data_IF_121861967964
#
_entry.id   IF_121861967964
#
_cell.length_a   1.000
_cell.length_b   1.000
_cell.length_c   1.000
_cell.angle_alpha   90.00
_cell.angle_beta   90.00
_cell.angle_gamma   90.00
#
_symmetry.space_group_name_H-M   'P 1'
#
loop_
_entity.id
_entity.type
_entity.pdbx_description
1 polymer ?
#
# COMPACT_ATOMS: atom_id res chain seq x y z
N UNK A 1 -14.86 -10.19 20.94
CA UNK A 1 -13.42 -9.95 20.10
C UNK A 1 -13.49 -8.72 19.16
N UNK A 2 -12.45 -7.78 19.83
CA UNK A 2 -12.23 -6.87 19.18
C UNK A 2 -10.67 -6.26 18.88
N UNK A 3 -9.84 -7.27 19.02
CA UNK A 3 -8.12 -7.18 19.02
C UNK A 3 -8.03 -7.40 17.57
N UNK A 4 -8.95 -8.43 16.59
CA UNK A 4 -8.52 -8.93 15.35
C UNK A 4 -8.28 -7.68 14.60
N UNK A 5 -9.25 -6.72 14.35
CA UNK A 5 -9.14 -5.52 13.92
C UNK A 5 -7.85 -4.43 13.87
N UNK A 6 -6.93 -4.59 14.82
CA UNK A 6 -5.96 -3.62 15.37
C UNK A 6 -4.67 -4.40 14.01
N UNK A 7 -5.18 -5.17 13.18
CA UNK A 7 -3.70 -5.91 12.03
C UNK A 7 -4.13 -5.73 10.99
N UNK A 8 -4.68 -5.13 10.03
CA UNK A 8 -5.47 -5.02 8.96
C UNK A 8 -4.61 -4.10 8.13
N UNK A 9 -3.58 -3.57 8.48
CA UNK A 9 -3.43 -2.29 7.88
C UNK A 9 -1.73 -2.30 7.27
N UNK A 10 -1.36 -3.54 6.68
CA UNK A 10 0.28 -3.79 5.83
C UNK A 10 -0.87 -3.81 4.34
N UNK A 11 -0.40 -2.67 3.71
CA UNK A 11 -0.22 -2.56 2.23
C UNK A 11 0.80 -4.07 1.53
N UNK A 12 0.43 -4.84 1.15
CA UNK A 12 1.06 -6.01 0.78
C UNK A 12 1.56 -6.47 -0.88
N UNK A 13 3.24 -6.48 -1.30
CA UNK A 13 3.66 -6.76 -2.03
C UNK A 13 3.19 -8.16 -2.55
N UNK A 14 2.93 -7.68 -4.58
CA UNK A 14 2.43 -8.57 -5.16
C UNK A 14 3.41 -9.33 -6.26
N UNK A 15 3.14 -10.46 -6.49
CA UNK A 15 3.75 -11.43 -7.38
C UNK A 15 2.70 -11.04 -8.32
N UNK A 16 3.28 -10.05 -9.60
CA UNK A 16 2.34 -10.20 -10.80
C UNK A 16 2.90 -10.97 -12.23
N UNK A 17 2.01 -11.52 -13.27
CA UNK A 17 3.26 -11.92 -14.21
C UNK A 17 2.77 -10.60 -14.82
N UNK A 18 3.67 -10.29 -15.56
CA UNK A 18 4.02 -9.15 -16.79
C UNK A 18 4.86 -9.71 -17.74
N UNK A 19 4.21 -9.95 -18.68
CA UNK A 19 4.32 -10.23 -19.95
C UNK A 19 5.33 -11.55 -19.95
N UNK A 20 5.08 -12.43 -19.20
CA UNK A 20 5.31 -14.06 -19.42
C UNK A 20 6.71 -14.12 -17.81
N UNK A 21 7.11 -12.72 -17.58
CA UNK A 21 7.46 -12.97 -16.38
C UNK A 21 6.76 -12.18 -14.93
N UNK A 22 7.30 -13.16 -13.76
CA UNK A 22 6.53 -12.60 -12.73
C UNK A 22 7.15 -11.57 -12.13
N UNK A 23 7.17 -10.84 -11.84
CA UNK A 23 7.36 -9.59 -11.15
C UNK A 23 6.74 -9.32 -9.90
N UNK A 24 7.95 -9.07 -8.88
CA UNK A 24 7.70 -8.58 -7.49
C UNK A 24 7.12 -7.00 -7.41
N UNK A 25 5.91 -6.59 -7.17
CA UNK A 25 5.43 -5.39 -7.18
C UNK A 25 4.93 -4.92 -5.83
N UNK A 26 5.47 -3.56 -5.67
CA UNK A 26 5.77 -3.37 -4.13
C UNK A 26 4.44 -2.14 -4.20
N UNK A 27 3.82 -2.14 -2.97
CA UNK A 27 2.87 -0.97 -2.55
C UNK A 27 3.91 0.59 -3.07
N UNK A 28 2.96 1.41 -3.01
CA UNK A 28 3.38 2.64 -3.31
C UNK A 28 2.73 3.90 -2.36
N UNK A 29 3.02 5.18 -2.05
CA UNK A 29 2.61 5.88 -1.35
C UNK A 29 2.91 7.63 -2.12
N UNK A 30 2.09 8.74 -1.47
CA UNK A 30 2.47 10.01 -2.31
C UNK A 30 3.79 10.61 -1.85
N UNK A 31 4.98 9.80 -1.36
CA UNK A 31 6.45 10.47 -0.94
C UNK A 31 7.03 9.09 -2.21
N UNK A 32 6.98 8.15 -1.92
CA UNK A 32 7.78 7.26 -3.25
C UNK A 32 6.94 6.75 -4.36
N UNK A 33 5.83 7.69 -4.56
CA UNK A 33 5.37 7.26 -5.82
C UNK A 33 6.03 6.97 -7.06
N UNK A 34 7.20 7.98 -7.71
CA UNK A 34 7.71 8.43 -8.61
C UNK A 34 8.85 7.36 -8.73
N UNK A 35 9.48 6.70 -7.57
CA UNK A 35 10.69 5.45 -7.53
C UNK A 35 10.10 4.41 -7.95
N UNK A 36 8.76 4.00 -6.85
CA UNK A 36 8.16 2.73 -6.59
C UNK A 36 6.79 2.37 -7.45
N UNK A 37 6.22 3.05 -8.70
CA UNK A 37 5.09 2.97 -8.99
C UNK A 37 5.52 2.20 -10.08
N UNK A 38 4.70 1.45 -10.39
CA UNK A 38 4.88 0.55 -11.55
C UNK A 38 3.76 0.55 -12.71
N UNK A 39 3.56 1.32 -13.80
CA UNK A 39 2.65 1.70 -14.39
C UNK A 39 1.68 0.66 -15.41
N UNK A 40 2.86 -0.51 -15.26
CA UNK A 40 2.07 -1.94 -15.95
C UNK A 40 0.90 -2.30 -14.79
N UNK A 41 0.26 -2.12 -13.61
CA UNK A 41 0.11 -2.51 -13.10
C UNK A 41 -1.29 -2.09 -12.23
N UNK A 42 -2.44 -2.29 -12.00
CA UNK A 42 -3.22 -1.35 -11.06
C UNK A 42 -3.08 -1.49 -10.35
N UNK A 43 -3.55 -0.06 -9.52
CA UNK A 43 -3.42 -0.21 -8.03
C UNK A 43 -4.78 -0.25 -7.31
N UNK A 44 -4.80 -0.09 -6.05
CA UNK A 44 -6.14 0.28 -5.55
C UNK A 44 -5.73 0.86 -3.85
N UNK A 45 -6.18 1.88 -3.68
CA UNK A 45 -6.09 2.07 -1.86
C UNK A 45 -6.15 1.23 -1.08
N UNK A 46 -5.06 0.90 -0.47
CA UNK A 46 -5.28 0.32 0.63
C UNK A 46 -6.10 0.85 2.30
N UNK A 47 -7.37 0.67 1.95
CA UNK A 47 -7.91 1.44 3.19
C UNK A 47 -7.96 1.22 4.66
N UNK A 48 -7.09 -0.37 5.07
CA UNK A 48 -6.83 -0.11 6.13
C UNK A 48 -5.56 0.92 6.18
N UNK A 49 -4.56 0.94 5.55
CA UNK A 49 -3.34 2.39 5.83
C UNK A 49 -4.27 3.21 6.07
N UNK A 50 -5.46 4.05 5.44
CA UNK A 50 -6.36 5.23 5.67
C UNK A 50 -6.68 5.49 6.96
N UNK A 51 -7.40 4.38 7.34
CA UNK A 51 -8.07 4.23 8.79
C UNK A 51 -6.97 4.42 9.93
N UNK A 52 -5.81 4.09 9.66
CA UNK A 52 -4.65 3.88 10.29
C UNK A 52 -4.02 5.08 10.48
N UNK A 53 -4.36 5.67 9.35
CA UNK A 53 -3.18 7.22 9.43
C UNK A 53 -4.49 8.06 10.26
N UNK A 54 -5.84 7.62 10.06
CA UNK A 54 -6.77 8.57 10.78
C UNK A 54 -6.55 7.79 12.39
N UNK A 55 -6.33 7.21 12.84
CA UNK A 55 -6.48 6.43 14.05
C UNK A 55 -5.28 7.17 14.73
N UNK A 56 -4.01 7.03 14.08
CA UNK A 56 -2.85 7.42 14.10
C UNK A 56 -2.47 9.18 14.54
N UNK A 57 -3.42 9.42 14.07
CA UNK A 57 -3.16 11.06 13.57
C UNK A 57 -2.18 11.75 15.00
N UNK A 58 -2.63 11.64 16.37
CA UNK A 58 -2.23 11.75 16.80
C UNK A 58 -0.51 12.04 17.00
N UNK A 59 -0.20 10.75 16.65
CA UNK A 59 1.45 10.38 16.21
C UNK A 59 2.05 11.23 15.14
N UNK A 60 1.35 11.57 14.27
CA UNK A 60 1.55 12.47 12.89
C UNK A 60 2.86 11.41 11.88
N UNK A 61 3.88 10.97 12.62
CA UNK A 61 4.40 10.08 11.95
C UNK A 61 3.71 8.62 11.44
N UNK A 62 3.24 8.42 12.19
CA UNK A 62 2.17 7.42 11.43
C UNK A 62 1.72 7.49 10.07
N UNK A 63 0.57 8.39 10.30
CA UNK A 63 0.14 8.68 8.85
C UNK A 63 1.13 8.89 7.77
N UNK A 64 1.78 10.01 7.77
CA UNK A 64 3.26 9.90 7.10
C UNK A 64 3.17 8.43 6.59
N UNK A 65 4.22 8.30 6.93
CA UNK A 65 4.41 6.53 6.97
C UNK A 65 3.83 6.07 5.99
N UNK A 66 2.58 5.55 6.88
CA UNK A 66 1.62 4.80 5.91
C UNK A 66 0.93 5.23 4.92
N UNK A 67 0.53 6.10 4.68
CA UNK A 67 0.17 7.43 3.12
C UNK A 67 1.34 7.50 2.18
N UNK A 68 2.63 8.09 2.91
CA UNK A 68 3.49 8.52 2.16
C UNK A 68 4.51 7.05 1.35
N UNK A 69 4.27 6.03 2.29
CA UNK A 69 4.66 4.75 1.62
C UNK A 69 4.25 3.88 1.07
N UNK A 70 2.57 3.57 1.63
CA UNK A 70 1.97 2.38 1.50
C UNK A 70 0.70 2.55 1.21
N UNK A 71 0.08 3.64 0.52
CA UNK A 71 -1.41 3.87 0.26
C UNK A 71 -1.93 3.26 -0.53
N UNK A 72 -0.81 2.76 -1.79
CA UNK A 72 -1.60 2.09 -2.93
C UNK A 72 -0.99 0.86 -3.10
N UNK A 73 -1.94 -0.21 -2.73
CA UNK A 73 -1.53 -1.70 -2.91
C UNK A 73 -1.70 -2.31 -4.30
N UNK A 74 -0.78 -3.12 -5.07
CA UNK A 74 -0.59 -3.42 -5.98
C UNK A 74 -2.15 -4.71 -6.36
N UNK A 75 -2.75 -4.65 -7.75
CA UNK A 75 -3.86 -5.76 -7.65
C UNK A 75 -3.99 -6.80 -8.40
N UNK A 76 -3.63 -5.96 -9.83
CA UNK A 76 -3.16 -7.10 -10.97
C UNK A 76 -2.60 -6.22 -12.02
N UNK A 77 -1.90 -6.92 -13.25
CA UNK A 77 -1.58 -6.98 -14.67
C UNK A 77 -3.09 -5.46 -15.33
N UNK A 78 -2.73 -4.66 -15.71
CA UNK A 78 -3.23 -3.62 -16.70
C UNK A 78 -3.60 -4.39 -18.25
#
# INVERSE_FOLDING_TARGET
MLVAVLFVGCADSKKININGKDVIVEPYGWMNEAEMKNDSVIYKVNTGNVVWSVIGVETVIVPIILTGNSLYEPVRKK
#
